data_IF_075394216478
#
_entry.id   IF_075394216478
#
_cell.length_a   1.000
_cell.length_b   1.000
_cell.length_c   1.000
_cell.angle_alpha   90.00
_cell.angle_beta   90.00
_cell.angle_gamma   90.00
#
_symmetry.space_group_name_H-M   'P 1'
#
loop_
_entity.id
_entity.type
_entity.pdbx_description
1 polymer ?
#
# COMPACT_ATOMS: atom_id res chain seq x y z
N UNK A 1 25.82 18.49 -1.12
CA UNK A 1 26.38 17.73 -0.06
C UNK A 1 26.67 16.60 -0.30
N UNK A 2 28.03 15.89 0.05
CA UNK A 2 27.79 14.51 -0.67
C UNK A 2 27.31 12.82 -0.35
N UNK A 3 26.69 12.87 -1.59
CA UNK A 3 25.49 11.52 -1.63
C UNK A 3 25.75 10.67 -0.78
N UNK A 4 27.09 10.30 0.32
CA UNK A 4 26.83 9.78 1.28
C UNK A 4 25.82 9.96 2.38
N UNK A 5 26.15 11.30 2.57
CA UNK A 5 25.31 11.95 3.56
C UNK A 5 23.78 12.08 3.41
N UNK A 6 23.77 11.80 2.39
CA UNK A 6 22.21 11.87 2.08
C UNK A 6 21.52 11.17 2.08
N UNK A 7 22.24 9.62 1.67
CA UNK A 7 21.66 8.18 1.91
C UNK A 7 21.50 8.11 3.33
N UNK A 8 22.76 8.44 3.88
CA UNK A 8 22.52 7.95 5.41
C UNK A 8 21.54 8.63 6.20
N UNK A 9 21.21 10.06 6.31
CA UNK A 9 20.10 10.98 6.43
C UNK A 9 18.93 9.99 6.24
N UNK A 10 18.29 10.05 4.54
CA UNK A 10 17.30 9.06 4.47
C UNK A 10 17.01 8.14 5.16
N UNK A 11 18.49 7.00 5.62
CA UNK A 11 18.37 6.08 5.92
C UNK A 11 18.43 6.09 7.82
N UNK A 12 18.74 6.52 8.20
CA UNK A 12 18.32 7.62 9.78
C UNK A 12 16.91 7.82 10.22
N UNK A 13 16.22 8.78 8.47
CA UNK A 13 14.95 9.47 8.87
C UNK A 13 13.85 8.30 8.45
N UNK A 14 14.14 7.02 8.13
CA UNK A 14 13.45 5.86 7.79
C UNK A 14 13.12 5.12 9.07
N UNK A 15 14.50 4.70 9.73
CA UNK A 15 14.43 4.21 10.83
C UNK A 15 13.66 4.65 12.09
N UNK A 16 13.56 5.86 12.09
CA UNK A 16 12.90 6.92 12.92
C UNK A 16 11.47 7.03 12.63
N UNK A 17 11.15 6.67 11.54
CA UNK A 17 9.71 6.92 10.68
C UNK A 17 9.35 5.38 11.29
N UNK A 18 9.88 4.30 10.71
CA UNK A 18 9.47 3.10 11.10
C UNK A 18 9.30 2.78 12.86
N UNK A 19 10.67 3.78 13.64
CA UNK A 19 9.72 3.26 15.29
C UNK A 19 8.20 3.84 15.48
N UNK A 20 8.51 5.53 15.05
CA UNK A 20 6.90 5.51 15.18
C UNK A 20 6.05 4.66 14.29
N UNK A 21 6.13 3.91 13.43
CA UNK A 21 5.11 3.35 12.54
C UNK A 21 4.88 2.15 14.03
N UNK A 22 6.20 1.52 14.70
CA UNK A 22 6.04 0.41 15.49
C UNK A 22 4.41 0.89 16.32
N UNK A 23 4.76 2.61 17.41
CA UNK A 23 3.25 2.64 17.65
C UNK A 23 2.33 2.75 17.63
N UNK A 24 2.01 3.06 15.89
CA UNK A 24 0.86 3.06 14.86
C UNK A 24 0.31 1.58 15.22
N UNK A 25 0.91 0.95 15.09
CA UNK A 25 0.47 -0.97 14.90
C UNK A 25 0.23 -1.09 15.94
N UNK A 26 1.05 -0.84 16.91
CA UNK A 26 0.42 -1.02 18.40
C UNK A 26 -1.04 -0.59 19.28
N UNK A 27 -1.19 0.64 18.77
CA UNK A 27 -1.58 1.81 19.41
C UNK A 27 -3.63 1.90 18.95
N UNK A 28 -2.97 1.95 17.46
CA UNK A 28 -4.40 2.27 16.40
C UNK A 28 -5.19 0.82 16.30
N UNK A 29 -5.05 -0.24 16.90
CA UNK A 29 -6.12 -1.53 17.10
C UNK A 29 -6.64 -1.06 18.12
N UNK A 30 -6.17 -0.73 19.44
CA UNK A 30 -6.69 -0.66 20.63
C UNK A 30 -7.20 0.80 20.89
N UNK A 31 -7.50 1.93 19.59
CA UNK A 31 -7.76 3.10 19.77
C UNK A 31 -7.17 4.25 20.67
N UNK A 32 -6.29 3.69 20.92
CA UNK A 32 -5.08 4.97 21.80
C UNK A 32 -4.54 6.01 21.23
N UNK A 33 -4.15 7.15 22.07
CA UNK A 33 -3.98 7.69 21.45
C UNK A 33 -2.11 7.55 21.15
N UNK A 34 -1.74 7.99 19.94
CA UNK A 34 -0.99 7.96 19.32
C UNK A 34 -0.11 9.08 19.85
N UNK A 35 -0.51 9.95 20.76
CA UNK A 35 0.62 11.29 20.77
C UNK A 35 1.13 11.30 22.11
N UNK A 36 0.06 11.14 23.32
CA UNK A 36 0.18 11.08 24.27
C UNK A 36 -0.05 9.78 25.15
N UNK A 37 0.28 9.07 26.08
CA UNK A 37 1.81 8.94 26.73
C UNK A 37 2.95 8.50 25.52
N UNK A 38 4.28 8.76 26.00
CA UNK A 38 5.26 8.45 25.33
C UNK A 38 5.35 7.03 25.41
N UNK A 39 6.45 6.51 24.84
CA UNK A 39 6.95 5.36 24.41
C UNK A 39 6.96 4.39 26.14
N UNK A 40 6.16 3.48 26.05
CA UNK A 40 6.67 2.80 27.64
C UNK A 40 7.00 1.25 27.08
N UNK A 41 7.16 0.09 28.39
CA UNK A 41 7.73 -1.14 28.23
C UNK A 41 5.80 -1.74 28.54
N UNK A 42 5.69 -2.60 27.75
CA UNK A 42 4.25 -2.93 27.85
C UNK A 42 4.38 -3.70 28.85
N UNK A 43 5.18 -4.61 29.70
CA UNK A 43 5.06 -5.65 31.02
C UNK A 43 5.10 -4.74 32.23
N UNK A 44 6.22 -3.19 31.92
CA UNK A 44 6.37 -2.74 33.71
C UNK A 44 6.27 -1.25 33.58
N UNK A 45 5.53 -0.82 32.33
CA UNK A 45 4.38 0.51 32.00
C UNK A 45 4.89 1.83 32.67
N UNK A 46 6.89 1.29 32.43
CA UNK A 46 7.74 2.49 32.82
C UNK A 46 7.98 3.04 31.20
N UNK A 47 8.09 4.22 31.33
CA UNK A 47 8.62 5.00 30.53
C UNK A 47 10.02 4.36 29.92
N UNK A 48 10.45 4.36 28.26
CA UNK A 48 11.70 4.19 28.08
C UNK A 48 12.26 5.03 27.86
N UNK A 49 13.47 5.48 28.12
CA UNK A 49 14.90 6.19 28.22
C UNK A 49 15.12 6.56 26.69
N UNK A 50 15.29 8.18 26.46
CA UNK A 50 15.56 8.31 25.15
C UNK A 50 16.40 7.99 23.91
N UNK A 51 17.74 7.09 24.47
CA UNK A 51 18.56 6.56 24.19
C UNK A 51 18.46 4.64 23.96
N UNK A 52 17.27 4.50 25.26
CA UNK A 52 17.05 2.98 24.78
C UNK A 52 15.58 3.36 23.48
N UNK A 53 15.33 4.41 22.79
CA UNK A 53 14.63 4.50 21.76
C UNK A 53 15.44 4.73 20.31
N UNK A 54 16.26 4.51 20.37
CA UNK A 54 17.21 4.69 18.98
C UNK A 54 16.94 3.56 18.41
N UNK A 55 16.21 3.91 17.17
CA UNK A 55 15.81 2.65 16.14
C UNK A 55 16.81 1.66 15.98
N UNK A 56 16.77 0.50 16.42
CA UNK A 56 17.40 -0.62 15.59
C UNK A 56 18.77 -1.11 16.36
N UNK A 57 19.35 0.01 16.76
CA UNK A 57 20.37 -0.17 17.40
C UNK A 57 20.16 -0.25 19.08
N UNK A 58 19.37 0.22 20.12
CA UNK A 58 18.68 0.18 21.02
C UNK A 58 18.60 -0.96 21.51
N UNK A 59 17.61 -1.69 20.64
CA UNK A 59 17.18 -3.33 20.61
C UNK A 59 18.06 -4.73 20.21
N UNK A 60 19.74 -3.98 19.25
CA UNK A 60 20.55 -4.73 19.22
C UNK A 60 21.60 -5.12 20.51
N UNK A 61 21.97 -3.52 21.13
CA UNK A 61 22.77 -3.78 22.31
C UNK A 61 21.85 -4.24 23.56
N UNK A 62 20.53 -3.77 23.52
CA UNK A 62 19.49 -4.79 24.54
C UNK A 62 19.41 -6.12 24.73
N UNK A 63 20.15 -6.71 23.30
CA UNK A 63 19.78 -8.16 22.82
C UNK A 63 18.16 -8.27 23.30
N UNK A 64 17.21 -7.41 22.62
CA UNK A 64 15.93 -7.57 22.44
C UNK A 64 15.07 -7.88 23.72
N UNK A 65 15.89 -7.32 25.18
CA UNK A 65 15.20 -7.20 26.29
C UNK A 65 14.94 -5.91 26.66
N UNK A 66 14.11 -5.40 27.50
CA UNK A 66 14.19 -4.47 28.44
C UNK A 66 14.73 -4.11 29.22
N UNK A 67 15.40 -3.05 29.27
CA UNK A 67 16.25 -2.83 30.22
C UNK A 67 16.54 -2.53 31.93
N UNK A 68 14.97 -2.64 32.18
CA UNK A 68 14.24 -2.76 33.34
C UNK A 68 13.75 -4.35 34.37
N UNK A 69 12.65 -4.69 33.30
CA UNK A 69 12.30 -5.86 33.23
C UNK A 69 12.25 -6.72 33.07
N UNK A 70 13.91 -7.01 32.05
CA UNK A 70 14.42 -8.01 30.91
C UNK A 70 13.45 -8.84 30.43
N UNK A 71 12.15 -8.85 30.47
CA UNK A 71 10.81 -9.38 29.70
C UNK A 71 11.38 -8.44 27.89
N UNK A 72 11.41 -9.84 27.25
CA UNK A 72 11.48 -9.69 25.68
C UNK A 72 10.63 -8.76 25.13
N UNK A 73 11.73 -8.06 24.05
CA UNK A 73 10.91 -7.09 23.16
C UNK A 73 10.73 -7.76 21.77
N UNK A 74 9.76 -8.14 21.35
CA UNK A 74 8.98 -8.79 19.86
C UNK A 74 9.98 -7.90 18.82
N UNK A 75 10.99 -9.18 18.39
CA UNK A 75 11.81 -9.04 16.86
C UNK A 75 11.08 -8.00 15.76
N UNK A 76 9.58 -7.86 15.91
CA UNK A 76 9.05 -6.99 14.82
C UNK A 76 9.59 -5.39 14.94
N UNK A 77 9.77 -5.25 16.07
CA UNK A 77 10.26 -3.42 16.21
C UNK A 77 11.55 -3.28 15.47
N UNK A 78 12.46 -4.27 15.59
CA UNK A 78 13.54 -3.90 14.99
C UNK A 78 13.47 -4.03 13.49
N UNK A 79 12.54 -5.06 12.75
CA UNK A 79 12.24 -5.65 11.57
C UNK A 79 11.74 -4.17 11.21
N UNK A 80 10.77 -3.82 11.01
CA UNK A 80 10.01 -2.30 10.95
C UNK A 80 10.74 -1.25 10.92
N UNK A 81 11.19 -1.06 11.68
CA UNK A 81 12.39 0.08 11.47
C UNK A 81 13.51 -0.23 10.88
N UNK A 82 13.91 -1.21 10.23
CA UNK A 82 14.87 -1.80 9.46
C UNK A 82 14.59 -1.60 8.06
N UNK A 83 13.20 -1.91 7.65
CA UNK A 83 12.34 -1.90 6.39
C UNK A 83 12.02 -0.42 6.61
N UNK A 84 11.26 0.07 6.96
CA UNK A 84 11.00 1.16 6.77
C UNK A 84 11.92 2.08 6.13
N UNK A 85 13.72 1.90 6.54
CA UNK A 85 14.93 2.36 6.33
C UNK A 85 15.40 2.19 5.03
N UNK A 86 15.12 0.98 4.82
CA UNK A 86 15.60 0.61 3.65
C UNK A 86 14.58 0.66 2.01
N UNK A 87 13.37 1.00 2.75
CA UNK A 87 11.97 1.34 1.93
C UNK A 87 12.41 2.50 1.38
N UNK A 88 12.71 3.91 2.53
CA UNK A 88 13.19 4.87 2.01
C UNK A 88 14.24 5.10 1.20
N UNK A 89 15.39 4.43 1.51
CA UNK A 89 16.78 4.29 0.75
C UNK A 89 16.49 4.22 -0.39
N UNK A 90 15.47 3.04 -0.79
CA UNK A 90 15.52 2.36 -2.33
C UNK A 90 14.71 3.21 -3.15
N UNK A 91 13.59 3.90 -2.27
CA UNK A 91 12.85 5.23 -2.87
C UNK A 91 13.55 6.16 -3.76
N UNK A 92 14.41 6.37 -2.39
CA UNK A 92 15.18 8.28 -2.70
C UNK A 92 16.25 7.37 -3.65
N UNK A 93 17.21 5.87 -3.58
CA UNK A 93 18.01 5.78 -5.09
C UNK A 93 17.39 5.50 -6.43
N UNK A 94 16.46 4.85 -6.24
CA UNK A 94 15.54 4.92 -7.58
C UNK A 94 14.93 6.33 -8.09
N UNK A 95 14.37 6.74 -7.71
CA UNK A 95 14.22 8.62 -8.01
C UNK A 95 15.80 9.59 -8.49
N UNK A 96 16.31 9.26 -7.24
CA UNK A 96 17.78 9.96 -7.30
C UNK A 96 18.89 10.04 -7.94
N UNK A 97 19.22 8.48 -8.03
CA UNK A 97 20.91 8.63 -8.20
C UNK A 97 21.14 7.49 -9.60
N UNK A 98 20.19 6.40 -9.57
CA UNK A 98 19.75 5.58 -10.70
C UNK A 98 19.10 6.50 -11.76
N UNK A 99 17.67 7.35 -11.23
CA UNK A 99 17.76 7.63 -12.69
C UNK A 99 16.15 6.40 -13.43
N UNK A 100 15.63 5.43 -12.25
CA UNK A 100 15.40 4.24 -12.80
C UNK A 100 13.69 4.58 -13.25
N UNK A 101 13.26 5.69 -12.32
CA UNK A 101 12.44 6.15 -13.06
C UNK A 101 11.77 7.29 -13.80
N UNK A 102 11.62 7.01 -15.18
CA UNK A 102 11.49 8.30 -15.67
C UNK A 102 10.48 9.28 -15.04
N UNK A 103 10.53 10.61 -15.41
CA UNK A 103 10.03 11.98 -14.75
C UNK A 103 10.27 12.52 -13.65
N UNK A 104 11.00 11.72 -12.43
CA UNK A 104 11.54 12.25 -11.17
C UNK A 104 13.00 11.97 -11.43
N UNK A 105 13.62 13.43 -12.08
CA UNK A 105 15.20 13.55 -12.03
C UNK A 105 15.85 14.47 -11.50
N UNK A 106 15.25 15.08 -10.29
CA UNK A 106 15.95 15.69 -9.21
C UNK A 106 15.12 15.92 -7.99
N UNK A 107 15.64 15.09 -6.94
CA UNK A 107 14.75 14.79 -5.47
C UNK A 107 15.01 16.14 -4.25
N UNK A 108 15.50 17.07 -4.53
CA UNK A 108 15.53 18.53 -4.83
C UNK A 108 14.04 19.25 -4.92
N UNK A 109 13.76 18.96 -6.33
CA UNK A 109 12.95 19.61 -7.13
C UNK A 109 11.85 18.80 -6.66
N UNK A 110 12.12 17.30 -6.46
CA UNK A 110 11.18 16.33 -6.88
C UNK A 110 10.36 16.20 -5.40
N UNK A 111 11.05 16.19 -4.56
CA UNK A 111 10.49 16.28 -2.91
C UNK A 111 9.51 16.36 -2.63
N UNK A 112 8.40 17.02 -2.84
CA UNK A 112 6.74 16.85 -2.67
C UNK A 112 6.36 15.32 -2.71
N UNK A 113 6.74 14.78 -4.31
CA UNK A 113 6.55 13.28 -4.44
C UNK A 113 7.20 12.56 -4.26
N UNK A 114 8.49 12.87 -3.78
CA UNK A 114 9.39 11.61 -2.46
C UNK A 114 8.41 11.55 -1.44
N UNK A 115 8.14 12.60 -0.72
CA UNK A 115 7.42 12.75 0.78
C UNK A 115 6.16 12.22 0.31
N UNK A 116 5.43 12.12 -0.56
CA UNK A 116 4.17 11.48 -1.08
C UNK A 116 4.57 9.76 -1.02
N UNK A 117 5.55 9.46 -1.69
CA UNK A 117 6.16 7.96 -1.68
C UNK A 117 6.26 7.18 -0.47
N UNK A 118 7.32 8.48 0.74
CA UNK A 118 7.44 8.15 1.90
C UNK A 118 6.56 7.85 2.78
N UNK A 119 5.20 8.39 2.04
CA UNK A 119 3.63 8.35 3.23
C UNK A 119 3.34 6.90 2.78
N UNK A 120 3.36 6.72 1.30
CA UNK A 120 2.56 5.66 0.77
C UNK A 120 3.48 4.10 1.27
N UNK A 121 4.30 4.47 1.19
CA UNK A 121 5.79 2.93 1.84
C UNK A 121 5.59 2.76 3.09
N UNK A 122 5.37 4.04 3.84
CA UNK A 122 4.91 3.85 5.20
C UNK A 122 3.76 3.56 5.73
N UNK A 123 2.65 4.03 4.87
CA UNK A 123 1.38 3.39 5.14
C UNK A 123 0.69 2.00 4.78
N UNK A 124 1.75 1.46 3.71
CA UNK A 124 1.42 0.20 3.51
C UNK A 124 2.60 -1.00 4.42
N UNK A 125 3.41 -0.38 5.04
CA UNK A 125 4.10 -1.28 6.02
C UNK A 125 3.45 -1.20 7.06
N UNK A 126 2.67 -0.34 7.64
CA UNK A 126 1.47 -0.14 8.50
C UNK A 126 0.36 -1.11 8.63
N UNK A 127 -0.19 -1.39 7.29
CA UNK A 127 -1.35 -1.85 6.56
C UNK A 127 -0.72 -3.21 6.57
N UNK A 128 0.18 -3.62 6.05
CA UNK A 128 0.89 -4.94 5.99
C UNK A 128 1.13 -5.94 7.29
N UNK A 129 1.41 -4.85 8.20
CA UNK A 129 1.49 -5.58 9.75
C UNK A 129 0.61 -5.77 10.71
N UNK A 130 -0.51 -4.71 10.79
CA UNK A 130 -1.82 -4.66 10.85
C UNK A 130 -2.53 -5.91 10.49
N UNK A 131 -2.70 -6.31 9.11
CA UNK A 131 -3.08 -7.61 7.75
C UNK A 131 -2.70 -8.44 8.63
N UNK A 132 -1.46 -8.73 8.89
CA UNK A 132 -0.94 -9.93 9.61
C UNK A 132 -0.98 -10.60 10.74
N UNK A 133 -1.31 -9.34 11.68
CA UNK A 133 -1.59 -9.79 13.22
C UNK A 133 -3.44 -9.76 13.32
N UNK A 134 -4.06 -8.77 13.04
CA UNK A 134 -5.28 -8.30 13.04
C UNK A 134 -6.44 -8.83 12.07
N UNK A 135 -5.90 -9.31 11.38
CA UNK A 135 -6.99 -9.23 9.53
C UNK A 135 -7.43 -7.84 9.53
N UNK A 136 -6.81 -7.21 9.59
CA UNK A 136 -7.16 -5.28 9.45
C UNK A 136 -6.54 -4.60 8.70
N UNK A 137 -7.40 -3.84 7.77
CA UNK A 137 -7.11 -2.23 7.38
C UNK A 137 -7.75 -1.17 7.76
N UNK A 138 -6.71 -0.34 8.31
CA UNK A 138 -7.37 0.78 8.87
C UNK A 138 -7.79 1.60 7.77
N UNK A 139 -8.51 2.61 7.35
CA UNK A 139 -9.20 3.15 6.64
C UNK A 139 -8.50 4.90 6.84
N UNK A 140 -7.66 5.27 8.09
CA UNK A 140 -7.25 6.02 8.65
C UNK A 140 -5.75 6.43 8.15
N UNK A 141 -5.34 5.47 7.81
CA UNK A 141 -3.96 4.91 7.37
C UNK A 141 -3.80 5.44 5.63
N UNK A 142 -5.27 4.25 5.27
CA UNK A 142 -5.57 4.58 3.59
C UNK A 142 -5.55 5.77 3.48
N UNK A 143 -6.54 6.83 4.01
CA UNK A 143 -6.77 8.24 3.59
C UNK A 143 -5.80 9.11 4.03
N UNK A 144 -4.53 8.89 4.76
CA UNK A 144 -3.18 9.57 4.88
C UNK A 144 -2.63 9.75 3.76
N UNK A 145 -2.14 8.46 3.21
CA UNK A 145 -1.58 7.78 1.86
C UNK A 145 -2.24 8.70 0.56
N UNK A 146 -3.79 8.57 0.72
CA UNK A 146 -4.46 8.91 -0.09
C UNK A 146 -3.80 10.74 -0.19
N UNK A 147 -4.39 11.19 0.96
CA UNK A 147 -3.93 12.85 1.54
C UNK A 147 -2.85 13.36 0.89
N UNK A 148 -1.76 12.49 1.49
CA UNK A 148 -0.27 12.60 0.80
C UNK A 148 0.23 12.65 -0.70
N UNK A 149 -0.54 12.16 -1.22
CA UNK A 149 -0.57 11.72 -2.76
C UNK A 149 -0.47 12.51 -3.25
N UNK A 150 -2.29 13.32 -3.14
CA UNK A 150 -3.10 13.97 -3.99
C UNK A 150 -2.08 15.63 -3.71
N UNK A 151 -1.76 16.11 -2.80
CA UNK A 151 -0.97 17.11 -2.08
C UNK A 151 0.73 16.94 -2.83
N UNK A 152 0.99 16.16 -2.33
CA UNK A 152 2.85 15.67 -3.23
C UNK A 152 2.63 15.90 -4.79
N UNK A 153 1.59 15.55 -5.27
CA UNK A 153 1.00 15.58 -7.06
C UNK A 153 0.61 17.04 -7.35
N UNK A 154 0.19 17.43 -6.42
CA UNK A 154 -0.19 18.80 -6.80
C UNK A 154 0.68 19.67 -7.00
N UNK A 155 1.66 19.49 -5.75
CA UNK A 155 2.98 20.47 -5.77
C UNK A 155 4.21 20.28 -6.61
N UNK A 156 4.25 18.93 -6.98
CA UNK A 156 5.47 18.41 -7.74
C UNK A 156 5.28 17.88 -9.09
N UNK A 157 3.73 18.01 -9.75
CA UNK A 157 3.83 18.15 -10.72
C UNK A 157 4.69 19.06 -11.96
N UNK A 158 5.70 18.84 -12.61
CA UNK A 158 5.90 19.60 -13.81
C UNK A 158 6.15 18.86 -15.23
N UNK A 159 5.87 19.97 -15.85
CA UNK A 159 4.83 19.42 -17.21
C UNK A 159 5.63 19.03 -18.20
N UNK A 160 7.29 18.70 -18.23
CA UNK A 160 7.60 17.93 -18.78
C UNK A 160 7.96 16.84 -18.44
N UNK A 161 7.67 16.36 -17.21
CA UNK A 161 8.49 14.95 -16.84
C UNK A 161 6.71 14.14 -16.71
N UNK A 162 6.00 14.69 -16.44
CA UNK A 162 4.69 14.48 -16.36
C UNK A 162 4.30 13.87 -17.20
N UNK A 163 4.56 14.15 -18.62
CA UNK A 163 4.36 12.71 -19.66
C UNK A 163 5.15 11.65 -19.68
N UNK A 164 5.80 10.95 -18.79
CA UNK A 164 6.49 9.70 -18.87
C UNK A 164 5.11 8.98 -17.36
N UNK A 165 5.09 9.58 -16.35
CA UNK A 165 3.84 9.38 -16.02
C UNK A 165 2.81 9.16 -16.52
N UNK A 166 1.55 8.15 -16.74
CA UNK A 166 0.06 8.05 -17.28
C UNK A 166 -0.36 9.39 -17.09
N UNK A 167 0.18 10.44 -17.39
CA UNK A 167 -1.10 11.56 -17.11
C UNK A 167 -2.19 11.11 -17.76
N UNK A 168 -3.74 10.89 -17.21
CA UNK A 168 -5.14 10.60 -17.65
C UNK A 168 -5.23 11.36 -19.06
N UNK A 169 -4.79 10.60 -20.51
CA UNK A 169 -5.58 11.65 -21.18
C UNK A 169 -7.06 11.83 -21.28
N UNK A 170 -7.21 12.91 -22.02
CA UNK A 170 -8.60 13.73 -21.85
C UNK A 170 -9.74 13.00 -21.74
N UNK A 171 -9.59 11.63 -22.37
CA UNK A 171 -10.98 10.92 -22.31
C UNK A 171 -11.12 9.79 -20.96
N UNK A 172 -9.92 9.72 -20.11
CA UNK A 172 -9.57 8.98 -19.06
C UNK A 172 -10.07 9.96 -17.90
N UNK A 173 -9.89 11.14 -18.18
CA UNK A 173 -9.95 12.11 -16.98
C UNK A 173 -11.55 12.34 -16.82
N UNK A 174 -11.99 12.78 -17.92
CA UNK A 174 -13.43 12.77 -18.35
C UNK A 174 -14.16 11.68 -17.81
N UNK A 175 -14.16 10.43 -18.08
CA UNK A 175 -14.68 9.34 -17.56
C UNK A 175 -14.09 9.43 -16.35
N UNK A 176 -13.54 9.47 -15.05
CA UNK A 176 -13.24 9.38 -14.35
C UNK A 176 -14.65 10.38 -13.58
N UNK A 177 -14.45 11.84 -14.31
CA UNK A 177 -15.45 12.73 -13.58
C UNK A 177 -16.60 12.43 -13.69
N UNK A 178 -16.99 11.78 -14.98
CA UNK A 178 -18.41 11.06 -15.15
C UNK A 178 -18.60 9.76 -13.68
N UNK A 179 -17.44 9.40 -13.54
CA UNK A 179 -17.84 8.04 -12.62
C UNK A 179 -18.34 8.47 -10.85
N UNK A 180 -18.07 10.08 -10.87
CA UNK A 180 -17.75 10.59 -9.49
C UNK A 180 -18.95 11.41 -9.29
N UNK A 181 -19.63 12.04 -10.29
CA UNK A 181 -20.57 12.87 -10.72
C UNK A 181 -22.07 11.92 -10.99
N UNK A 182 -21.59 10.37 -11.47
CA UNK A 182 -22.87 9.31 -11.45
C UNK A 182 -22.69 9.10 -9.72
N UNK A 183 -22.19 8.63 -8.92
CA UNK A 183 -22.33 8.76 -7.79
C UNK A 183 -22.56 9.88 -6.80
N UNK A 184 -22.19 10.73 -6.89
CA UNK A 184 -23.28 12.26 -6.05
C UNK A 184 -24.75 12.33 -6.65
N UNK A 185 -24.71 11.90 -7.87
CA UNK A 185 -26.04 12.07 -8.46
C UNK A 185 -27.10 10.65 -7.49
N UNK A 186 -26.19 9.82 -7.31
CA UNK A 186 -26.70 8.61 -6.40
C UNK A 186 -27.35 9.09 -5.40
N UNK A 187 -26.27 9.44 -4.79
CA UNK A 187 -26.59 10.10 -2.98
C UNK A 187 -27.47 11.29 -2.82
N UNK A 188 -27.40 11.77 -4.14
CA UNK A 188 -28.28 13.16 -4.14
C UNK A 188 -29.52 12.72 -4.00
N UNK A 189 -30.06 11.60 -4.81
CA UNK A 189 -31.70 11.05 -5.20
C UNK A 189 -32.05 10.18 -4.51
N UNK A 190 -31.10 8.99 -3.48
CA UNK A 190 -31.38 8.96 -2.30
C UNK A 190 -31.69 9.38 -1.00
N UNK A 191 -30.81 10.18 -1.15
CA UNK A 191 -30.91 11.46 0.41
C UNK A 191 -32.51 12.03 0.34
N UNK A 192 -33.32 11.91 -0.77
CA UNK A 192 -34.68 12.50 -1.23
C UNK A 192 -35.58 11.52 -1.13
N UNK A 193 -35.39 10.09 -1.03
CA UNK A 193 -36.02 9.13 -0.77
C UNK A 193 -36.46 8.84 0.53
N UNK A 194 -35.10 8.68 1.19
CA UNK A 194 -34.86 8.81 2.65
C UNK A 194 -35.21 10.00 2.98
N UNK A 195 -36.47 10.52 3.40
CA UNK A 195 -36.96 11.40 4.25
C UNK A 195 -37.64 10.56 5.11
N UNK A 196 -37.43 9.52 5.43
CA UNK A 196 -38.14 8.61 6.72
C UNK A 196 -36.69 8.20 7.13
N UNK A 197 -36.27 8.60 8.70
CA UNK A 197 -35.11 8.05 9.44
C UNK A 197 -34.55 6.20 9.00
N UNK A 198 -33.23 5.94 9.09
CA UNK A 198 -33.13 4.81 9.07
C UNK A 198 -33.97 3.87 9.98
N UNK A 199 -34.86 2.54 9.52
CA UNK A 199 -35.45 1.95 9.84
C UNK A 199 -33.83 1.18 10.94
N UNK A 200 -33.82 1.23 12.02
CA UNK A 200 -32.77 0.46 13.28
C UNK A 200 -32.90 -0.96 12.87
N UNK A 201 -32.79 -1.69 11.76
CA UNK A 201 -32.80 -3.19 11.53
C UNK A 201 -32.13 -3.38 12.74
N UNK A 202 -32.76 -4.07 13.30
CA UNK A 202 -31.63 -5.22 14.73
C UNK A 202 -30.65 -5.42 14.09
N UNK A 203 -29.70 -4.28 14.61
CA UNK A 203 -28.02 -4.98 14.71
C UNK A 203 -27.98 -6.14 15.51
N UNK A 204 -27.91 -6.86 14.95
CA UNK A 204 -27.61 -8.00 15.63
C UNK A 204 -25.88 -7.75 15.84
N UNK A 205 -26.00 -7.36 17.22
CA UNK A 205 -24.83 -6.96 17.45
C UNK A 205 -23.65 -8.01 17.46
N UNK A 206 -23.07 -8.21 16.11
CA UNK A 206 -21.70 -8.75 15.80
C UNK A 206 -20.89 -7.93 16.70
N UNK A 207 -20.85 -8.66 18.01
CA UNK A 207 -19.97 -8.40 19.24
C UNK A 207 -18.64 -7.77 17.85
N UNK A 208 -17.99 -6.70 18.21
CA UNK A 208 -16.99 -6.59 17.77
C UNK A 208 -15.89 -7.78 18.07
N UNK A 209 -15.18 -8.31 17.11
CA UNK A 209 -14.07 -9.40 17.44
C UNK A 209 -13.58 -9.05 18.91
N UNK A 210 -14.04 -9.50 20.56
CA UNK A 210 -13.46 -9.31 21.52
C UNK A 210 -11.84 -9.64 20.65
N UNK A 211 -11.09 -8.46 20.85
CA UNK A 211 -9.50 -8.51 20.63
C UNK A 211 -9.09 -9.51 21.65
N UNK A 212 -8.74 -10.69 21.18
CA UNK A 212 -8.16 -11.70 21.95
C UNK A 212 -7.55 -11.19 23.41
N UNK A 213 -7.55 -10.81 24.11
CA UNK A 213 -6.35 -10.15 25.03
C UNK A 213 -5.50 -10.95 25.03
N UNK A 214 -4.50 -10.47 24.60
CA UNK A 214 -3.21 -10.72 24.74
C UNK A 214 -2.97 -11.13 26.37
N UNK A 215 -2.51 -12.22 26.18
CA UNK A 215 -2.54 -12.83 27.56
C UNK A 215 -2.03 -12.10 28.81
N UNK A 216 -3.24 -11.47 29.88
CA UNK A 216 -2.39 -10.52 30.55
C UNK A 216 -1.66 -10.78 31.57
N UNK A 217 -0.13 -10.44 31.71
CA UNK A 217 0.61 -10.40 32.23
C UNK A 217 1.45 -11.30 33.16
N UNK A 218 0.94 -13.01 32.89
CA UNK A 218 1.65 -13.93 33.51
C UNK A 218 2.54 -14.54 32.47
N UNK A 219 2.39 -14.72 31.55
CA UNK A 219 3.09 -15.60 30.41
C UNK A 219 3.77 -14.30 29.55
N UNK A 220 5.45 -14.01 30.16
CA UNK A 220 6.26 -13.75 29.17
C UNK A 220 6.29 -14.91 27.47
N UNK A 221 6.21 -14.14 26.66
CA UNK A 221 6.45 -14.63 25.28
C UNK A 221 7.43 -15.54 25.63
N UNK A 222 7.60 -16.82 25.28
CA UNK A 222 9.15 -17.31 25.11
C UNK A 222 10.15 -16.56 24.75
N UNK A 223 11.01 -16.91 25.37
CA UNK A 223 12.54 -16.37 25.17
C UNK A 223 12.62 -16.94 23.16
N UNK A 224 13.16 -15.73 22.53
CA UNK A 224 13.82 -16.24 21.61
C UNK A 224 14.74 -17.67 21.19
N UNK A 225 14.30 -18.43 20.77
CA UNK A 225 15.30 -19.40 20.69
C UNK A 225 16.43 -18.61 19.41
N UNK A 226 17.71 -19.03 20.45
CA UNK A 226 18.97 -18.41 20.12
C UNK A 226 19.13 -18.32 18.37
N UNK A 227 18.52 -19.70 17.60
CA UNK A 227 18.78 -19.36 16.22
C UNK A 227 18.45 -18.20 15.49
N UNK A 228 17.01 -18.31 16.41
CA UNK A 228 15.58 -16.63 15.35
C UNK A 228 16.73 -15.10 15.87
N UNK A 229 17.78 -15.23 17.17
CA UNK A 229 18.32 -14.56 17.43
C UNK A 229 19.41 -14.03 16.32
N UNK A 230 20.04 -14.71 16.34
CA UNK A 230 21.44 -15.22 14.94
C UNK A 230 20.75 -15.12 13.98
N UNK A 231 19.57 -15.39 13.40
CA UNK A 231 19.31 -15.04 12.10
C UNK A 231 18.85 -13.62 12.21
N UNK A 232 18.22 -13.00 13.01
CA UNK A 232 18.21 -11.28 12.95
C UNK A 232 19.09 -10.73 12.64
N UNK A 233 20.31 -10.98 13.83
CA UNK A 233 21.69 -10.14 13.70
C UNK A 233 22.26 -9.93 12.33
N UNK A 234 21.90 -11.60 11.73
CA UNK A 234 22.79 -11.64 9.98
C UNK A 234 21.44 -11.22 9.45
N UNK A 235 20.25 -10.46 9.72
CA UNK A 235 19.73 -10.13 8.68
C UNK A 235 19.89 -8.59 8.77
N UNK A 236 19.91 -7.83 10.09
CA UNK A 236 20.00 -6.91 10.31
C UNK A 236 21.92 -5.88 10.12
N UNK A 237 22.67 -7.07 10.18
CA UNK A 237 23.86 -7.45 9.52
C UNK A 237 24.13 -7.46 8.13
N UNK A 238 22.95 -7.69 7.06
CA UNK A 238 22.35 -8.00 5.62
C UNK A 238 22.64 -6.43 5.14
N UNK A 239 21.11 -6.19 5.73
CA UNK A 239 20.15 -4.73 5.62
C UNK A 239 21.66 -3.86 5.99
N UNK A 240 21.91 -3.68 6.67
CA UNK A 240 23.21 -2.48 7.34
C UNK A 240 24.91 -2.32 6.04
N UNK A 241 25.17 -4.27 5.54
CA UNK A 241 25.76 -4.54 4.61
C UNK A 241 24.88 -4.08 3.29
N UNK A 242 23.80 -4.08 2.67
CA UNK A 242 23.15 -3.62 1.63
C UNK A 242 23.38 -2.54 1.50
N UNK A 243 22.75 -1.84 2.63
CA UNK A 243 22.87 -0.02 2.62
C UNK A 243 24.33 0.51 2.12
N UNK A 244 25.20 -0.54 3.04
CA UNK A 244 26.98 -0.13 2.33
C UNK A 244 27.18 -0.35 1.14
N UNK A 245 26.63 -1.57 0.46
CA UNK A 245 26.67 -2.03 -0.81
C UNK A 245 26.01 -1.10 -1.87
N UNK A 246 24.63 -0.43 -1.12
CA UNK A 246 24.70 0.96 -2.75
C UNK A 246 25.23 2.02 -2.31
N UNK A 247 25.79 2.20 -0.94
CA UNK A 247 26.40 3.38 -0.48
C UNK A 247 27.83 3.22 -1.48
N UNK A 248 28.47 2.39 -1.24
CA UNK A 248 29.76 1.72 -2.03
C UNK A 248 30.38 1.52 -3.49
N UNK A 249 28.92 0.77 -4.28
CA UNK A 249 28.98 0.58 -5.38
C UNK A 249 29.32 1.55 -6.09
N UNK A 250 29.84 1.90 -7.30
CA UNK A 250 29.52 2.50 -8.84
C UNK A 250 29.20 1.22 -10.03
N UNK A 251 28.19 1.45 -10.08
CA UNK A 251 27.83 0.73 -11.69
C UNK A 251 26.76 1.46 -12.34
N UNK A 252 26.66 1.06 -13.72
CA UNK A 252 25.41 0.99 -14.83
C UNK A 252 23.81 1.42 -14.10
N UNK A 253 23.22 1.97 -14.52
CA UNK A 253 21.59 1.89 -14.18
C UNK A 253 20.90 0.98 -13.97
N UNK A 254 21.32 -0.60 -15.31
CA UNK A 254 21.04 -2.44 -14.75
C UNK A 254 21.12 -2.50 -13.47
N UNK A 255 22.54 -2.62 -12.49
CA UNK A 255 22.98 -3.41 -11.93
C UNK A 255 21.98 -2.78 -10.45
N UNK A 256 21.73 -1.54 -10.18
CA UNK A 256 21.42 -1.01 -9.22
C UNK A 256 19.95 -1.65 -8.45
N UNK A 257 18.94 -2.46 -9.83
CA UNK A 257 17.56 -2.75 -9.62
C UNK A 257 17.66 -3.79 -9.21
N UNK A 258 18.85 -5.12 -9.68
CA UNK A 258 18.70 -6.03 -9.14
C UNK A 258 19.25 -6.13 -7.46
N UNK A 259 19.80 -5.22 -7.31
CA UNK A 259 20.79 -5.26 -5.93
C UNK A 259 19.08 -4.38 -4.73
N UNK A 260 18.80 -3.89 -5.13
CA UNK A 260 18.02 -2.88 -4.45
C UNK A 260 16.41 -4.32 -4.39
N UNK A 261 16.15 -5.18 -5.18
CA UNK A 261 15.56 -6.06 -5.52
C UNK A 261 15.51 -7.52 -4.31
N UNK A 262 16.76 -7.74 -4.68
CA UNK A 262 17.20 -8.83 -3.82
C UNK A 262 17.22 -8.37 -1.97
N UNK A 263 17.42 -6.87 -1.44
CA UNK A 263 17.57 -6.42 -0.15
C UNK A 263 15.85 -6.38 0.07
N UNK A 264 14.73 -5.58 -0.54
CA UNK A 264 13.33 -5.45 -0.32
C UNK A 264 12.47 -6.24 -0.29
N UNK A 265 12.95 -7.18 -1.63
CA UNK A 265 12.14 -8.97 -1.14
C UNK A 265 11.92 -9.44 0.04
N UNK A 266 13.46 -10.13 0.16
CA UNK A 266 13.97 -10.61 1.53
C UNK A 266 13.47 -9.83 2.86
N UNK A 267 13.40 -8.45 3.04
CA UNK A 267 13.48 -8.32 4.36
C UNK A 267 11.49 -7.75 4.57
N UNK A 268 10.79 -7.97 3.18
CA UNK A 268 9.42 -7.74 3.05
C UNK A 268 9.31 -9.72 3.77
N UNK A 269 9.63 -10.37 3.40
CA UNK A 269 9.30 -12.10 3.67
C UNK A 269 10.02 -12.04 4.84
N UNK A 270 11.08 -11.21 5.74
CA UNK A 270 11.27 -11.39 6.61
C UNK A 270 10.63 -10.88 7.95
N UNK A 271 9.59 -9.84 7.13
CA UNK A 271 8.82 -8.84 8.16
C UNK A 271 7.58 -9.93 8.21
N UNK A 272 6.98 -10.38 7.15
CA UNK A 272 6.16 -11.96 6.88
C UNK A 272 6.47 -13.15 7.97
N UNK A 273 7.47 -13.30 7.81
CA UNK A 273 7.81 -14.25 9.02
C UNK A 273 8.17 -14.39 10.16
N UNK A 274 8.26 -12.67 10.75
CA UNK A 274 8.82 -12.27 12.32
C UNK A 274 7.51 -11.58 12.53
N UNK A 275 6.42 -11.83 11.71
CA UNK A 275 5.37 -11.34 12.14
C UNK A 275 4.10 -12.82 12.42
N UNK A 276 4.68 -13.92 12.13
CA UNK A 276 4.50 -14.92 12.02
C UNK A 276 4.64 -15.70 13.69
N UNK A 277 3.66 -15.35 14.90
CA UNK A 277 3.64 -15.87 16.37
C UNK A 277 2.06 -16.76 15.68
N UNK A 278 2.12 -17.60 16.70
CA UNK A 278 1.09 -18.86 16.67
C UNK A 278 -0.28 -18.14 16.88
N UNK A 279 -1.66 -18.07 16.26
CA UNK A 279 -2.77 -17.61 16.26
C UNK A 279 -3.78 -18.88 16.50
N UNK A 280 -4.50 -18.80 17.24
CA UNK A 280 -5.42 -19.96 18.10
C UNK A 280 -6.97 -19.30 17.43
N UNK A 281 -7.17 -18.49 16.78
CA UNK A 281 -8.23 -17.60 16.09
C UNK A 281 -8.02 -17.68 14.30
N UNK A 282 -7.13 -18.70 13.52
CA UNK A 282 -7.49 -18.83 12.19
C UNK A 282 -8.41 -20.15 12.22
N UNK A 283 -8.87 -20.46 12.88
CA UNK A 283 -10.26 -21.45 12.80
C UNK A 283 -11.49 -21.37 12.77
N UNK A 284 -11.74 -19.85 14.11
CA UNK A 284 -12.95 -19.14 13.86
C UNK A 284 -12.93 -17.76 12.71
N UNK A 285 -12.13 -17.60 12.63
CA UNK A 285 -12.52 -16.80 10.93
C UNK A 285 -12.84 -17.58 10.12
N UNK A 286 -11.73 -19.37 9.93
CA UNK A 286 -12.08 -19.42 8.66
C UNK A 286 -13.30 -20.07 8.68
N UNK A 287 -14.30 -20.61 9.84
CA UNK A 287 -15.64 -21.12 10.12
C UNK A 287 -16.24 -19.85 9.90
N UNK A 288 -16.34 -18.43 10.46
CA UNK A 288 -17.03 -17.35 9.89
C UNK A 288 -17.37 -17.14 8.51
N UNK A 289 -16.06 -17.11 7.47
CA UNK A 289 -16.01 -17.00 6.08
C UNK A 289 -16.58 -18.20 5.98
N UNK A 290 -16.61 -19.40 6.38
CA UNK A 290 -17.31 -20.60 5.76
C UNK A 290 -19.12 -20.63 5.82
N UNK A 291 -19.21 -19.23 7.16
CA UNK A 291 -21.11 -19.65 7.24
C UNK A 291 -21.81 -18.50 6.64
N UNK A 292 -20.70 -17.24 6.02
CA UNK A 292 -21.30 -16.21 4.70
C UNK A 292 -21.35 -16.74 3.65
N UNK A 293 -21.22 -17.62 3.29
CA UNK A 293 -21.12 -17.99 1.81
C UNK A 293 -22.83 -17.80 1.11
N UNK A 294 -23.97 -17.72 1.97
CA UNK A 294 -25.60 -17.44 1.16
C UNK A 294 -25.56 -16.19 0.83
N UNK A 295 -24.84 -15.30 1.65
CA UNK A 295 -25.01 -13.55 1.85
C UNK A 295 -24.40 -13.08 0.79
N UNK A 296 -23.15 -13.74 0.55
CA UNK A 296 -22.06 -12.95 -0.87
C UNK A 296 -22.72 -12.44 -2.34
N UNK A 297 -23.30 -13.22 -2.44
CA UNK A 297 -24.12 -13.01 -3.87
C UNK A 297 -25.01 -12.34 -3.81
N UNK A 298 -25.94 -12.19 -2.75
CA UNK A 298 -26.41 -11.00 -2.62
C UNK A 298 -26.24 -9.54 -2.63
N UNK A 299 -25.28 -9.39 -1.53
CA UNK A 299 -24.25 -8.21 -1.63
C UNK A 299 -23.23 -8.07 -2.47
N UNK A 300 -22.78 -9.05 -3.55
CA UNK A 300 -22.35 -8.57 -4.86
C UNK A 300 -23.48 -7.83 -5.70
N UNK A 301 -24.31 -8.39 -5.42
CA UNK A 301 -25.57 -7.72 -6.32
C UNK A 301 -26.41 -6.45 -6.06
N UNK A 302 -26.38 -5.96 -4.45
CA UNK A 302 -26.18 -5.34 -4.08
C UNK A 302 -25.22 -4.02 -4.74
N UNK A 303 -23.55 -4.24 -4.52
CA UNK A 303 -22.73 -3.19 -4.99
C UNK A 303 -22.78 -3.09 -6.34
N UNK A 304 -23.19 -4.37 -7.40
CA UNK A 304 -23.29 -3.74 -8.83
C UNK A 304 -24.40 -2.71 -8.91
N UNK A 305 -25.79 -3.09 -8.05
CA UNK A 305 -26.67 -1.72 -8.43
C UNK A 305 -26.06 -0.41 -7.75
N UNK A 306 -25.51 -0.80 -6.74
CA UNK A 306 -25.14 0.96 -5.80
C UNK A 306 -23.87 1.34 -7.01
N UNK A 307 -22.70 0.90 -7.91
CA UNK A 307 -22.27 1.36 -8.46
C UNK A 307 -22.75 1.58 -10.32
N UNK A 308 -23.83 0.78 -10.45
CA UNK A 308 -24.13 1.38 -11.87
C UNK A 308 -24.50 3.31 -12.34
N UNK A 309 -25.04 3.76 -11.34
CA UNK A 309 -24.49 5.43 -11.93
C UNK A 309 -22.98 5.59 -12.16
N UNK A 310 -22.32 5.43 -11.21
CA UNK A 310 -21.19 5.32 -11.49
C UNK A 310 -20.50 4.98 -12.81
N UNK A 311 -20.37 3.90 -13.27
CA UNK A 311 -20.43 3.06 -14.28
C UNK A 311 -21.15 3.60 -16.10
N UNK A 312 -22.19 4.03 -14.95
CA UNK A 312 -22.63 4.60 -16.43
C UNK A 312 -22.20 5.75 -16.94
N UNK A 313 -22.17 6.98 -15.80
CA UNK A 313 -21.26 7.71 -15.57
C UNK A 313 -19.75 7.84 -16.82
N UNK A 314 -18.97 7.05 -16.13
CA UNK A 314 -17.91 6.30 -16.87
C UNK A 314 -18.36 6.52 -18.34
N UNK A 315 -19.03 5.07 -18.51
CA UNK A 315 -19.46 4.73 -20.36
C UNK A 315 -19.53 5.81 -20.90
N UNK A 316 -20.36 6.85 -20.35
CA UNK A 316 -21.53 7.70 -21.39
C UNK A 316 -20.35 8.70 -21.41
N UNK A 317 -19.24 8.86 -20.61
CA UNK A 317 -18.22 10.40 -20.85
C UNK A 317 -17.12 9.45 -22.10
N UNK A 318 -17.06 8.59 -21.81
CA UNK A 318 -15.91 7.86 -22.67
C UNK A 318 -16.86 7.35 -24.26
N UNK A 319 -17.87 7.30 -24.48
CA UNK A 319 -19.20 7.09 -26.02
C UNK A 319 -19.46 8.24 -26.10
N UNK A 320 -20.15 9.31 -25.68
CA UNK A 320 -20.14 10.46 -26.35
C UNK A 320 -19.65 11.29 -26.71
N UNK A 321 -18.19 11.41 -26.72
CA UNK A 321 -17.23 12.20 -27.48
C UNK A 321 -17.11 11.31 -28.82
N UNK A 322 -17.25 10.21 -29.15
CA UNK A 322 -17.17 9.61 -30.11
C UNK A 322 -17.70 9.79 -30.92
N UNK A 323 -19.29 9.40 -30.39
CA UNK A 323 -20.87 9.49 -31.01
C UNK A 323 -20.80 11.04 -31.24
N UNK A 324 -19.87 11.93 -31.00
CA UNK A 324 -20.44 13.66 -31.17
C UNK A 324 -18.69 14.59 -31.31
N UNK A 325 -18.62 14.60 -32.32
CA UNK A 325 -16.84 14.98 -32.78
C UNK A 325 -16.72 16.53 -31.80
N UNK A 326 -18.11 17.58 -31.89
CA UNK A 326 -17.87 18.64 -31.67
C UNK A 326 -17.93 18.81 -29.41
N UNK A 327 -18.88 17.71 -29.17
CA UNK A 327 -18.37 17.48 -27.70
C UNK A 327 -17.39 17.30 -27.60
N UNK A 328 -16.24 16.51 -28.24
CA UNK A 328 -14.79 15.57 -28.31
C UNK A 328 -14.35 17.51 -28.16
N UNK A 329 -14.41 18.04 -28.88
CA UNK A 329 -13.86 19.34 -29.39
C UNK A 329 -14.13 20.30 -27.88
N UNK A 330 -15.64 20.64 -27.56
CA UNK A 330 -15.87 21.07 -26.63
C UNK A 330 -14.98 20.94 -25.03
N UNK A 331 -15.48 19.42 -24.91
CA UNK A 331 -14.58 18.75 -23.76
C UNK A 331 -12.78 19.26 -23.81
N UNK A 332 -12.19 18.72 -25.03
CA UNK A 332 -11.07 19.54 -25.69
C UNK A 332 -10.57 20.57 -24.94
N UNK A 333 -11.17 21.70 -25.45
CA UNK A 333 -11.29 23.39 -25.11
C UNK A 333 -11.87 23.61 -23.73
N UNK A 334 -12.51 22.78 -23.07
CA UNK A 334 -12.82 23.11 -21.60
C UNK A 334 -11.65 22.65 -20.89
N UNK A 335 -11.25 21.31 -21.09
CA UNK A 335 -10.05 21.09 -20.15
C UNK A 335 -8.78 21.75 -20.56
N UNK A 336 -8.52 22.17 -22.00
CA UNK A 336 -7.45 22.99 -22.09
C UNK A 336 -7.46 24.08 -21.47
N UNK A 337 -8.63 24.82 -21.14
CA UNK A 337 -9.09 26.04 -20.63
C UNK A 337 -8.49 26.02 -18.91
N UNK A 338 -8.83 24.89 -18.28
CA UNK A 338 -9.07 24.41 -16.91
C UNK A 338 -7.88 23.74 -16.19
N UNK A 339 -7.30 22.71 -17.12
CA UNK A 339 -6.19 21.83 -16.81
C UNK A 339 -4.79 22.28 -17.33
N UNK A 340 -4.88 22.52 -18.84
CA UNK A 340 -3.65 22.90 -19.64
C UNK A 340 -2.34 23.79 -19.06
N UNK A 341 -1.65 23.86 -18.92
CA UNK A 341 -0.50 24.65 -18.02
C UNK A 341 -0.73 25.19 -16.93
N UNK A 342 -1.56 24.64 -15.90
CA UNK A 342 -1.73 25.01 -14.58
C UNK A 342 -1.16 23.57 -13.77
N UNK A 343 -0.01 23.88 -13.72
CA UNK A 343 0.59 22.42 -12.97
C UNK A 343 0.48 21.73 -11.65
N UNK A 344 -0.21 22.67 -10.72
CA UNK A 344 -1.21 21.74 -10.02
C UNK A 344 -2.56 21.18 -9.71
N UNK A 345 -3.13 21.16 -10.93
CA UNK A 345 -4.46 21.06 -11.02
C UNK A 345 -4.18 19.57 -11.98
N UNK A 346 -3.19 20.03 -12.91
CA UNK A 346 -2.94 17.97 -13.98
C UNK A 346 -2.39 17.27 -12.71
N UNK A 347 -1.59 17.62 -11.74
CA UNK A 347 -1.09 16.97 -10.67
C UNK A 347 -1.68 15.95 -9.75
N UNK A 348 -2.87 17.11 -9.60
CA UNK A 348 -3.81 16.23 -8.56
C UNK A 348 -4.70 15.45 -9.29
N UNK A 349 -5.27 16.14 -10.58
CA UNK A 349 -6.18 15.13 -11.69
C UNK A 349 -5.76 13.59 -11.57
N UNK A 350 -4.54 13.47 -12.38
CA UNK A 350 -3.62 12.66 -12.34
C UNK A 350 -3.98 11.66 -11.05
N UNK A 351 -3.43 11.99 -9.76
CA UNK A 351 -3.64 11.12 -8.74
C UNK A 351 -5.75 10.67 -8.62
N UNK A 352 -5.83 11.57 -8.81
CA UNK A 352 -7.01 11.01 -8.80
C UNK A 352 -8.03 10.16 -9.32
N UNK A 353 -7.28 10.29 -10.95
CA UNK A 353 -7.87 9.72 -12.04
C UNK A 353 -7.33 7.93 -11.85
N UNK A 354 -6.12 7.98 -11.25
CA UNK A 354 -5.42 6.75 -10.38
C UNK A 354 -6.75 6.29 -8.87
N UNK A 355 -6.88 6.87 -8.54
CA UNK A 355 -7.40 6.34 -7.54
C UNK A 355 -9.01 5.74 -7.79
N UNK A 356 -9.75 6.43 -8.96
CA UNK A 356 -10.85 6.43 -9.64
C UNK A 356 -10.96 4.90 -10.49
N UNK A 357 -9.58 4.52 -11.14
CA UNK A 357 -9.84 3.49 -11.77
C UNK A 357 -9.23 2.15 -11.30
N UNK A 358 -8.35 2.46 -10.10
CA UNK A 358 -8.15 1.24 -9.19
C UNK A 358 -9.36 0.39 -8.15
N UNK A 359 -10.15 1.90 -7.75
CA UNK A 359 -11.12 1.68 -7.04
C UNK A 359 -12.18 0.94 -8.14
N UNK A 360 -12.57 1.17 -9.61
CA UNK A 360 -13.80 0.27 -10.47
C UNK A 360 -12.80 -1.03 -10.49
N UNK A 361 -11.51 -1.00 -11.18
CA UNK A 361 -10.94 -2.21 -11.02
C UNK A 361 -11.05 -3.18 -10.07
N UNK A 362 -10.65 -2.55 -8.74
CA UNK A 362 -11.10 -3.32 -7.44
C UNK A 362 -12.31 -4.02 -6.95
N UNK A 363 -13.47 -3.09 -7.35
CA UNK A 363 -15.07 -3.64 -7.36
C UNK A 363 -15.41 -4.42 -8.32
N UNK A 364 -14.74 -4.19 -9.67
CA UNK A 364 -15.13 -5.10 -10.79
C UNK A 364 -14.57 -6.50 -10.59
N UNK A 365 -13.32 -6.51 -10.00
CA UNK A 365 -12.54 -7.75 -9.84
C UNK A 365 -13.38 -8.49 -8.85
N UNK A 366 -14.11 -8.01 -7.39
CA UNK A 366 -14.57 -8.36 -6.19
C UNK A 366 -15.93 -8.56 -6.72
N UNK A 367 -16.97 -8.20 -7.58
CA UNK A 367 -18.57 -8.30 -8.26
C UNK A 367 -18.26 -9.91 -8.82
N UNK A 368 -17.02 -9.31 -10.05
CA UNK A 368 -16.70 -10.87 -10.99
C UNK A 368 -16.62 -12.13 -10.00
N UNK A 369 -15.60 -12.22 -9.43
CA UNK A 369 -15.16 -13.59 -8.78
C UNK A 369 -16.19 -13.75 -7.70
N UNK A 370 -16.83 -12.64 -7.05
CA UNK A 370 -17.79 -12.81 -5.66
C UNK A 370 -19.10 -13.78 -6.81
N UNK A 371 -19.64 -13.21 -7.53
CA UNK A 371 -20.72 -14.07 -8.55
C UNK A 371 -20.80 -15.61 -8.89
N UNK A 372 -19.22 -15.88 -9.54
CA UNK A 372 -18.71 -16.96 -10.10
C UNK A 372 -18.43 -17.43 -8.94
N UNK A 373 -17.80 -17.80 -8.10
CA UNK A 373 -17.21 -18.42 -6.94
C UNK A 373 -17.91 -18.91 -5.89
N UNK A 374 -19.69 -17.52 -5.73
CA UNK A 374 -20.56 -18.04 -4.33
C UNK A 374 -19.62 -17.45 -3.34
N UNK A 375 -18.66 -16.80 -2.90
CA UNK A 375 -18.06 -16.83 -1.99
C UNK A 375 -17.84 -15.15 -2.35
N UNK A 376 -17.15 -14.41 -1.05
CA UNK A 376 -16.19 -13.31 -1.10
C UNK A 376 -15.14 -13.38 -1.87
N UNK A 377 -14.20 -12.65 -2.87
CA UNK A 377 -13.59 -13.02 -3.57
C UNK A 377 -12.58 -12.21 -3.09
N UNK A 378 -12.68 -11.03 -2.51
CA UNK A 378 -11.76 -9.96 -2.42
C UNK A 378 -12.32 -9.02 -1.13
N UNK A 379 -11.46 -8.65 -0.15
CA UNK A 379 -11.87 -7.71 0.94
C UNK A 379 -11.89 -6.10 0.60
N UNK A 380 -12.87 -5.59 1.13
CA UNK A 380 -13.57 -4.07 0.54
C UNK A 380 -11.66 -3.37 1.06
N UNK A 381 -11.27 -4.07 2.53
CA UNK A 381 -9.70 -3.28 2.08
C UNK A 381 -8.83 -2.87 1.14
N UNK A 382 -8.57 -4.13 0.89
CA UNK A 382 -7.74 -4.37 0.15
C UNK A 382 -8.39 -3.45 -2.25
N UNK A 383 -9.62 -3.33 -1.73
CA UNK A 383 -9.89 -2.04 -2.93
C UNK A 383 -9.09 -0.95 -2.61
N UNK A 384 -9.25 -0.67 -1.30
CA UNK A 384 -8.75 1.10 -0.97
C UNK A 384 -7.31 1.12 -0.90
N UNK A 385 -6.51 -0.02 -0.61
CA UNK A 385 -4.76 -0.45 -0.51
C UNK A 385 -4.66 0.24 -1.68
N UNK A 386 -5.16 -0.67 -2.92
CA UNK A 386 -5.13 -0.50 -4.70
C UNK A 386 -5.98 0.90 -5.20
N UNK A 387 -6.09 1.68 -4.08
CA UNK A 387 -6.80 3.08 -4.47
C UNK A 387 -5.76 4.14 -4.07
N UNK A 388 -5.15 4.10 -3.07
CA UNK A 388 -4.10 4.54 -2.44
C UNK A 388 -2.79 4.18 -2.79
N UNK A 389 -2.56 3.29 -3.14
CA UNK A 389 -1.19 3.03 -4.60
C UNK A 389 -1.32 3.70 -5.69
N UNK A 390 -2.37 3.83 -5.98
CA UNK A 390 -2.98 4.22 -7.36
C UNK A 390 -3.27 5.81 -7.18
N UNK A 391 -3.36 6.67 -6.14
CA UNK A 391 -3.11 7.68 -5.70
C UNK A 391 -1.71 8.38 -5.87
N UNK A 392 -0.45 7.51 -4.92
CA UNK A 392 0.51 7.82 -5.15
C UNK A 392 1.39 7.42 -6.47
N UNK A 393 0.89 6.43 -6.94
CA UNK A 393 2.11 5.35 -8.14
C UNK A 393 1.34 5.51 -9.12
N UNK A 394 0.10 5.78 -9.54
CA UNK A 394 -0.75 5.76 -10.74
C UNK A 394 -1.04 3.90 -10.67
N UNK A 395 -2.29 4.13 -11.60
CA UNK A 395 -3.07 3.01 -11.64
C UNK A 395 -2.48 1.81 -12.22
N UNK A 396 -1.80 2.02 -13.45
CA UNK A 396 -1.03 0.81 -14.09
C UNK A 396 0.30 0.28 -12.67
N UNK A 397 0.76 0.69 -11.76
CA UNK A 397 1.43 -0.05 -10.47
C UNK A 397 0.03 -0.50 -9.83
N UNK A 398 -0.89 0.30 -9.36
CA UNK A 398 -2.13 -0.70 -8.87
C UNK A 398 -2.21 -1.75 -9.27
N UNK A 399 -2.60 -1.96 -10.69
CA UNK A 399 -3.05 -3.11 -11.34
C UNK A 399 -2.13 -4.08 -11.49
N UNK A 400 -0.96 -3.43 -11.83
CA UNK A 400 -0.07 -4.88 -12.11
C UNK A 400 0.27 -5.23 -10.84
N UNK A 401 0.69 -4.47 -9.68
CA UNK A 401 1.20 -4.98 -8.65
C UNK A 401 -0.16 -5.69 -8.26
N UNK A 402 -1.73 -5.60 -7.98
CA UNK A 402 -2.35 -6.48 -7.55
C UNK A 402 -1.94 -8.07 -8.00
N UNK A 403 -2.27 -8.38 -9.56
CA UNK A 403 -1.57 -9.28 -10.34
C UNK A 403 -0.17 -9.62 -9.95
N UNK A 404 0.86 -9.16 -9.85
CA UNK A 404 1.81 -9.73 -9.09
C UNK A 404 2.06 -10.08 -7.46
N UNK A 405 1.78 -9.61 -6.79
CA UNK A 405 0.88 -9.99 -5.38
C UNK A 405 0.14 -11.28 -5.25
N UNK A 406 -0.46 -11.02 -6.62
CA UNK A 406 -1.33 -12.79 -6.32
C UNK A 406 -0.30 -13.43 -6.64
N UNK A 407 0.74 -13.87 -7.89
CA UNK A 407 1.47 -14.32 -7.94
C UNK A 407 2.64 -14.59 -6.32
N UNK A 408 3.21 -14.05 -6.23
CA UNK A 408 3.94 -13.63 -5.18
C UNK A 408 3.41 -14.74 -3.69
N UNK A 409 2.14 -14.21 -3.66
CA UNK A 409 1.69 -14.72 -2.07
C UNK A 409 0.89 -16.30 -2.59
N UNK A 410 1.09 -16.52 -3.90
CA UNK A 410 0.76 -18.12 -4.16
C UNK A 410 2.13 -18.67 -4.11
N UNK A 411 3.21 -18.75 -4.02
CA UNK A 411 4.91 -18.66 -4.03
C UNK A 411 4.74 -18.92 -2.51
N UNK A 412 4.61 -17.37 -1.83
CA UNK A 412 4.50 -17.65 -0.30
C UNK A 412 3.84 -18.28 0.51
N UNK A 413 2.18 -18.92 -0.17
CA UNK A 413 1.56 -19.94 0.43
C UNK A 413 2.22 -21.45 -0.12
N UNK A 414 2.78 -21.64 -1.03
CA UNK A 414 3.22 -22.81 -1.12
C UNK A 414 4.64 -22.80 -0.40
N UNK A 415 5.16 -22.09 -0.27
CA UNK A 415 6.49 -22.24 1.05
C UNK A 415 5.73 -22.62 2.54
N UNK A 416 5.03 -21.92 2.84
CA UNK A 416 3.75 -21.86 4.24
C UNK A 416 3.47 -23.56 4.79
N UNK A 417 2.89 -23.75 3.14
CA UNK A 417 2.20 -25.37 3.36
C UNK A 417 3.26 -26.63 3.56
N UNK A 418 5.30 -25.94 3.60
CA UNK A 418 5.95 -27.45 3.47
C UNK A 418 6.31 -27.07 5.32
N UNK A 419 6.04 -26.01 5.98
CA UNK A 419 5.64 -26.23 7.33
C UNK A 419 4.78 -26.17 7.83
N UNK A 420 3.58 -27.25 6.81
CA UNK A 420 2.02 -27.42 8.11
C UNK A 420 1.24 -26.70 8.65
N UNK A 421 1.42 -24.85 8.31
CA UNK A 421 0.77 -23.86 8.74
C UNK A 421 -0.24 -24.03 7.76
N UNK A 422 -1.65 -24.31 8.08
CA UNK A 422 -2.93 -24.01 7.37
C UNK A 422 -3.36 -22.65 7.73
N UNK A 423 -3.27 -21.48 6.96
CA UNK A 423 -3.71 -20.36 7.38
C UNK A 423 -4.70 -19.18 6.65
N UNK A 424 -5.55 -18.70 7.15
CA UNK A 424 -6.04 -18.07 6.41
C UNK A 424 -5.12 -16.90 5.95
N UNK A 425 -5.23 -16.23 4.56
CA UNK A 425 -4.11 -15.50 3.93
C UNK A 425 -4.34 -14.35 4.29
N UNK A 426 -3.73 -12.95 4.73
CA UNK A 426 -3.91 -11.70 4.92
C UNK A 426 -3.32 -11.22 3.24
N UNK A 427 -4.31 -10.71 2.86
CA UNK A 427 -3.62 -9.86 1.25
C UNK A 427 -2.92 -8.92 0.72
N UNK A 428 -3.47 -7.97 1.60
CA UNK A 428 -2.39 -6.94 1.65
C UNK A 428 -1.31 -6.27 1.77
N UNK A 429 -0.45 -7.84 2.78
CA UNK A 429 1.53 -7.90 2.52
C UNK A 429 1.44 -7.89 0.92
N UNK A 430 0.91 -8.59 0.13
CA UNK A 430 1.37 -9.10 -1.16
C UNK A 430 0.90 -8.56 -2.42
N UNK A 431 0.10 -7.46 -1.90
CA UNK A 431 -0.63 -6.26 -2.62
C UNK A 431 0.80 -4.85 -2.70
N UNK A 432 1.29 -5.02 -0.70
CA UNK A 432 2.18 -3.90 -0.65
C UNK A 432 3.33 -4.63 -1.43
N UNK A 433 3.96 -5.71 -1.98
CA UNK A 433 4.95 -6.31 -2.20
C UNK A 433 5.62 -5.69 -3.73
N UNK A 434 3.92 -6.60 -4.38
CA UNK A 434 3.62 -6.06 -5.53
C UNK A 434 3.54 -4.71 -6.53
N UNK A 435 2.74 -4.20 -5.48
CA UNK A 435 3.29 -2.34 -6.00
C UNK A 435 4.16 -2.12 -6.13
N UNK A 436 5.28 -2.41 -4.52
CA UNK A 436 6.54 -1.79 -4.41
C UNK A 436 7.54 -2.68 -5.57
N UNK A 437 7.02 -3.73 -6.33
CA UNK A 437 7.79 -3.86 -7.44
C UNK A 437 7.95 -3.24 -8.70
N UNK A 438 6.27 -3.35 -9.04
CA UNK A 438 5.50 -2.64 -9.94
C UNK A 438 6.44 -0.84 -9.62
N UNK A 439 6.51 -0.60 -8.83
CA UNK A 439 7.23 0.94 -8.54
C UNK A 439 8.09 0.54 -9.24
N UNK A 440 9.42 -0.20 -8.48
CA UNK A 440 10.57 0.24 -8.89
C UNK A 440 10.96 -0.45 -10.40
N UNK A 441 10.20 -1.32 -11.03
CA UNK A 441 10.77 -1.60 -12.16
C UNK A 441 9.55 -0.72 -13.39
N UNK A 442 8.84 0.06 -12.63
CA UNK A 442 7.81 0.49 -13.68
C UNK A 442 8.31 0.65 -15.60
N UNK A 443 9.33 1.86 -15.67
CA UNK A 443 10.21 1.58 -16.80
C UNK A 443 10.35 0.78 -17.55
N UNK A 444 10.77 -0.14 -16.75
CA UNK A 444 11.16 -1.35 -17.52
C UNK A 444 9.66 -2.34 -18.06
N UNK A 445 9.23 -1.94 -17.27
CA UNK A 445 7.99 -2.76 -17.13
C UNK A 445 6.80 -2.16 -18.36
N UNK A 446 6.83 -0.89 -18.55
CA UNK A 446 6.37 -0.04 -19.30
C UNK A 446 7.18 -0.46 -20.72
N UNK A 447 8.43 -0.53 -20.81
CA UNK A 447 8.88 -0.41 -22.02
C UNK A 447 8.98 -1.93 -22.36
N UNK A 448 8.66 -2.77 -21.94
CA UNK A 448 8.10 -4.12 -22.45
C UNK A 448 6.74 -4.31 -22.97
N UNK A 449 5.91 -4.05 -22.00
CA UNK A 449 4.25 -3.80 -22.47
C UNK A 449 4.31 -2.67 -24.10
N UNK A 450 4.85 -1.75 -23.96
CA UNK A 450 4.69 -0.72 -25.12
C UNK A 450 5.66 -0.99 -26.57
N UNK A 451 6.91 -2.22 -26.33
CA UNK A 451 7.08 -2.90 -27.58
C UNK A 451 6.35 -4.11 -27.74
N UNK A 452 5.43 -4.71 -26.80
CA UNK A 452 4.70 -5.91 -27.39
C UNK A 452 3.66 -5.45 -27.97
N UNK A 453 3.02 -4.66 -27.32
CA UNK A 453 1.68 -4.27 -27.99
C UNK A 453 1.89 -3.32 -29.40
N UNK A 454 3.24 -3.03 -29.93
CA UNK A 454 3.55 -2.35 -30.92
C UNK A 454 3.94 -3.51 -31.50
N UNK A 455 4.44 -4.54 -31.39
CA UNK A 455 4.38 -5.84 -32.09
C UNK A 455 3.61 -6.73 -32.55
N UNK A 456 2.28 -6.40 -31.52
CA UNK A 456 1.05 -6.88 -31.86
C UNK A 456 0.47 -6.20 -32.68
N UNK A 457 0.33 -5.13 -32.79
CA UNK A 457 -0.39 -3.68 -33.65
C UNK A 457 0.34 -4.31 -35.04
N UNK A 458 1.56 -4.27 -35.26
CA UNK A 458 2.11 -4.48 -36.63
C UNK A 458 2.00 -5.98 -36.92
N UNK A 459 1.86 -6.52 -35.78
CA UNK A 459 1.40 -8.00 -36.68
C UNK A 459 -0.37 -7.93 -37.15
N UNK A 460 -1.34 -7.18 -36.44
CA UNK A 460 -2.40 -7.20 -36.72
C UNK A 460 -2.67 -6.14 -38.07
N UNK A 461 -1.93 -4.83 -38.52
CA UNK A 461 -2.07 -4.34 -39.53
C UNK A 461 -1.09 -4.79 -40.90
N UNK A 462 -0.34 -6.11 -40.04
CA UNK A 462 0.38 -6.52 -41.62
C UNK A 462 -0.03 -7.89 -41.79
N UNK A 463 -1.63 -8.21 -41.81
CA UNK A 463 -2.03 -9.60 -42.16
C UNK A 463 -3.29 -8.93 -42.67
#
# INVERSE_FOLDING_TARGET
>A
MPEMVLIAFVAVLGACVGSFLNVVIYRLPRDESLVHPGSHCPSCSRPIAWFDNIPILSWLLLAGRCRRCKQPISIRYALVETATAMLFVAIYDAFGKSGMHMGLTDPVIDFPILVAHLFLLGGLVVISVLDIQYYLIDLRIVYVMVAASLIGWAIGWRSEQAYLWPAPGLYALCGSLGAVAGEFLRRLVLSRRTGAAPEEGDEQIVREPQFGEEPRGDQAPPPMPAWQTMLLVLYVLLGLALIVWCMVGSPARDDYTLRAWSCLGWIFFAIIIGCIPQRTSDVEIVEAIENEKPEARRQAVRELADLMPATLGLVLMLVLPALWPGMAAAMDSLLHATVAGRQPVMGLTAALHGVVVAAFFGWAVRIFFTLVFGKEAMGVGDIYILAAVAAGAGSTVAIVGFFAGSVIGVFGVALLLLWKTSRALSYGPWIAIGALFCLLFYDRFVNYLSTSVAGLASLVQGG
#
